data_IF_937556533435
#
_entry.id   IF_937556533435
#
_cell.length_a   1.000
_cell.length_b   1.000
_cell.length_c   1.000
_cell.angle_alpha   90.00
_cell.angle_beta   90.00
_cell.angle_gamma   90.00
#
_symmetry.space_group_name_H-M   'P 1'
#
loop_
_entity.id
_entity.type
_entity.pdbx_description
1 polymer ?
#
# COMPACT_ATOMS: atom_id res chain seq x y z
N UNK A 1 -6.50 15.14 31.65
CA UNK A 1 -6.65 14.09 31.09
C UNK A 1 -5.67 13.17 30.17
N UNK A 2 -5.82 11.97 30.57
CA UNK A 2 -4.80 11.20 29.97
C UNK A 2 -4.96 11.11 28.51
N UNK A 3 -3.64 10.74 27.37
CA UNK A 3 -3.46 10.99 26.86
C UNK A 3 -4.75 9.53 25.92
N UNK A 4 -5.27 9.47 25.30
CA UNK A 4 -6.06 8.83 24.13
C UNK A 4 -4.86 7.33 24.08
N UNK A 5 -5.41 6.23 24.04
CA UNK A 5 -5.36 5.20 23.98
C UNK A 5 -5.74 4.27 22.86
N UNK A 6 -5.08 4.46 21.31
CA UNK A 6 -6.06 3.72 20.35
C UNK A 6 -5.55 2.05 20.10
N UNK A 7 -4.48 1.93 20.54
CA UNK A 7 -4.36 0.26 20.24
C UNK A 7 -3.17 -0.18 21.46
N UNK A 8 -4.19 -1.04 22.59
CA UNK A 8 -3.49 -1.78 23.75
C UNK A 8 -2.44 -3.06 22.65
N UNK A 9 -1.32 -3.20 23.39
CA UNK A 9 -0.55 -4.45 23.54
C UNK A 9 -1.57 -5.61 24.33
N UNK A 10 -1.99 -6.10 23.25
CA UNK A 10 -2.29 -8.12 23.55
C UNK A 10 -1.26 -8.54 24.60
N UNK A 11 -0.29 -8.27 24.58
CA UNK A 11 0.89 -9.31 25.27
C UNK A 11 1.68 -8.55 25.65
N UNK A 12 2.90 -8.87 26.22
CA UNK A 12 3.97 -8.44 26.45
C UNK A 12 5.08 -9.41 26.14
N UNK A 13 5.87 -9.51 24.95
CA UNK A 13 6.49 -10.81 24.59
C UNK A 13 8.07 -10.38 25.55
N UNK A 14 8.45 -12.07 25.62
CA UNK A 14 9.79 -12.36 26.34
C UNK A 14 10.53 -11.92 25.24
N UNK A 15 12.27 -11.69 25.36
CA UNK A 15 13.23 -12.10 24.17
C UNK A 15 12.91 -13.18 23.38
N UNK A 16 13.05 -14.59 24.30
CA UNK A 16 12.56 -15.96 23.58
C UNK A 16 11.65 -15.50 22.96
N UNK A 17 10.20 -15.24 22.66
CA UNK A 17 8.61 -15.44 21.76
C UNK A 17 9.49 -14.76 20.91
N UNK A 18 10.33 -13.43 20.97
CA UNK A 18 10.22 -12.40 19.95
C UNK A 18 11.02 -13.23 18.87
N UNK A 19 12.53 -14.24 19.59
CA UNK A 19 13.14 -14.08 18.98
C UNK A 19 12.30 -15.88 18.27
N UNK A 20 11.83 -16.85 18.81
CA UNK A 20 10.93 -17.63 18.10
C UNK A 20 10.20 -16.64 16.81
N UNK A 21 9.34 -15.95 16.84
CA UNK A 21 8.52 -15.59 16.12
C UNK A 21 9.32 -14.64 14.63
N UNK A 22 10.94 -13.98 15.34
CA UNK A 22 11.44 -13.74 14.06
C UNK A 22 12.77 -14.83 13.06
N UNK A 23 12.49 -15.42 14.02
CA UNK A 23 14.09 -16.43 13.86
C UNK A 23 15.31 -15.56 14.26
N UNK A 24 15.20 -14.73 14.85
CA UNK A 24 16.17 -14.09 15.61
C UNK A 24 17.69 -14.88 16.36
N UNK A 25 18.83 -14.84 16.21
CA UNK A 25 19.61 -15.27 16.80
C UNK A 25 19.81 -14.33 18.35
N UNK A 26 19.76 -14.54 19.43
CA UNK A 26 19.92 -13.83 20.51
C UNK A 26 21.92 -14.11 21.07
N UNK A 27 22.12 -12.02 21.44
CA UNK A 27 23.21 -12.46 21.82
C UNK A 27 23.46 -13.72 22.93
N UNK A 28 25.52 -14.06 22.84
CA UNK A 28 25.22 -15.00 23.93
C UNK A 28 25.47 -14.47 25.20
N UNK A 29 24.58 -15.08 26.27
CA UNK A 29 24.75 -14.43 27.81
C UNK A 29 23.41 -13.35 28.21
N UNK A 30 22.61 -13.11 26.84
CA UNK A 30 20.93 -12.40 27.27
C UNK A 30 20.21 -12.95 28.16
N UNK A 31 19.68 -12.42 28.83
CA UNK A 31 18.22 -12.81 29.82
C UNK A 31 17.06 -12.79 28.68
N UNK A 32 16.97 -13.81 28.06
CA UNK A 32 15.84 -14.34 27.20
C UNK A 32 14.55 -13.73 27.81
N UNK A 33 14.74 -14.07 29.27
CA UNK A 33 12.96 -13.78 29.74
C UNK A 33 12.87 -12.48 29.93
N UNK A 34 14.12 -11.51 29.40
CA UNK A 34 13.63 -9.79 29.36
C UNK A 34 12.17 -9.82 28.71
N UNK A 35 10.94 -9.05 29.48
CA UNK A 35 10.30 -8.70 29.13
C UNK A 35 10.02 -7.41 28.13
N UNK A 36 9.42 -7.21 26.89
CA UNK A 36 9.18 -6.01 26.54
C UNK A 36 8.12 -5.41 26.54
N UNK A 37 7.53 -4.59 26.55
CA UNK A 37 6.44 -4.12 27.16
C UNK A 37 6.30 -2.58 26.33
N UNK A 38 6.77 -2.18 25.30
CA UNK A 38 6.96 -1.08 24.17
C UNK A 38 7.53 -1.27 22.97
N UNK A 39 7.66 -0.44 22.01
CA UNK A 39 7.75 -0.73 20.70
C UNK A 39 8.16 1.10 20.58
N UNK A 40 9.34 1.36 19.99
CA UNK A 40 10.05 2.85 20.19
C UNK A 40 10.74 3.02 18.76
N UNK A 41 10.44 4.12 18.24
CA UNK A 41 11.59 4.12 17.23
C UNK A 41 12.96 4.63 18.17
N UNK A 42 14.46 4.40 17.12
CA UNK A 42 16.18 4.03 17.82
C UNK A 42 16.40 5.33 18.30
N UNK A 43 15.77 6.41 18.20
CA UNK A 43 16.55 7.74 19.00
C UNK A 43 15.78 7.82 19.77
N UNK A 44 14.18 7.57 20.20
CA UNK A 44 13.48 7.56 21.06
C UNK A 44 13.27 6.52 22.29
N UNK A 45 13.90 5.57 21.84
CA UNK A 45 13.23 4.11 22.74
C UNK A 45 14.03 4.47 23.93
N UNK A 46 13.21 3.82 25.67
CA UNK A 46 13.66 3.91 26.67
C UNK A 46 13.77 2.50 26.84
N UNK A 47 13.88 2.23 28.18
CA UNK A 47 13.96 0.79 28.91
C UNK A 47 12.69 -0.06 28.54
N UNK A 48 12.45 -1.32 28.57
CA UNK A 48 11.65 -1.90 28.25
C UNK A 48 11.19 -1.87 26.60
N UNK A 49 11.17 -0.75 25.61
CA UNK A 49 10.90 -0.61 24.08
C UNK A 49 12.11 -1.95 23.66
N UNK A 50 11.33 -2.46 22.79
CA UNK A 50 11.79 -2.99 21.21
C UNK A 50 12.29 -1.97 19.84
N UNK A 51 13.08 -2.11 19.96
CA UNK A 51 13.36 -1.20 18.41
C UNK A 51 14.04 -2.10 17.50
N UNK A 52 13.98 -1.49 15.91
CA UNK A 52 15.50 -1.97 15.03
C UNK A 52 15.76 -0.97 14.08
N UNK A 53 16.73 -1.71 13.48
CA UNK A 53 17.88 -0.90 13.00
C UNK A 53 17.44 -1.83 11.31
N UNK A 54 17.21 -1.29 10.49
CA UNK A 54 17.07 -1.45 8.42
C UNK A 54 17.90 -0.50 7.60
N UNK A 55 17.62 0.57 8.25
CA UNK A 55 18.20 1.57 7.36
C UNK A 55 19.55 2.05 7.83
N UNK A 56 20.71 2.29 6.88
CA UNK A 56 21.96 2.61 7.42
C UNK A 56 22.33 3.82 7.96
N UNK A 57 21.54 5.24 7.90
CA UNK A 57 21.41 6.18 7.98
C UNK A 57 21.10 6.38 9.30
N UNK A 58 20.32 5.32 9.90
CA UNK A 58 20.37 5.95 11.38
C UNK A 58 20.83 4.54 12.38
N UNK A 59 22.16 4.27 11.92
CA UNK A 59 23.59 3.76 12.38
C UNK A 59 23.93 4.30 13.78
N UNK A 60 23.75 5.39 13.37
CA UNK A 60 24.43 6.46 14.40
C UNK A 60 23.57 6.49 15.66
N UNK A 61 22.12 6.71 15.70
CA UNK A 61 20.84 6.54 16.67
C UNK A 61 21.21 5.31 17.34
N UNK A 62 21.87 4.22 17.08
CA UNK A 62 22.11 3.34 17.58
C UNK A 62 22.88 2.91 18.58
N UNK A 63 23.62 3.79 18.12
CA UNK A 63 25.16 3.72 19.00
C UNK A 63 24.54 4.28 20.73
N UNK A 64 23.48 5.25 20.56
CA UNK A 64 22.63 5.88 21.90
C UNK A 64 21.30 5.64 22.17
N UNK A 65 20.79 4.71 21.59
CA UNK A 65 19.53 4.12 22.17
C UNK A 65 19.59 3.44 23.84
N UNK A 66 18.37 3.77 24.01
CA UNK A 66 18.27 3.60 25.39
C UNK A 66 17.47 1.89 25.43
N UNK A 67 17.04 1.41 23.99
CA UNK A 67 15.76 0.35 24.25
C UNK A 67 16.40 -0.70 24.52
N UNK A 68 15.82 -1.40 25.47
CA UNK A 68 16.26 -2.98 26.12
C UNK A 68 16.20 -3.70 24.76
N UNK A 69 15.81 -4.04 23.64
CA UNK A 69 16.11 -4.94 22.59
C UNK A 69 16.06 -4.16 21.06
N UNK A 70 17.10 -4.35 20.07
CA UNK A 70 17.07 -4.26 18.95
C UNK A 70 17.35 -5.41 17.62
N UNK A 71 16.48 -5.09 17.15
CA UNK A 71 16.41 -6.59 15.81
C UNK A 71 17.32 -5.37 14.97
N UNK A 72 18.37 -5.97 14.15
CA UNK A 72 19.59 -5.22 13.33
C UNK A 72 19.79 -6.82 12.34
N UNK A 73 20.92 -6.30 11.50
CA UNK A 73 21.50 -7.35 10.98
C UNK A 73 22.95 -7.59 11.62
N UNK A 74 24.12 -8.69 11.45
CA UNK A 74 24.99 -9.54 12.50
C UNK A 74 26.16 -7.74 12.06
N UNK A 75 26.23 -7.12 11.08
CA UNK A 75 27.00 -6.10 10.72
C UNK A 75 26.79 -5.10 11.76
N UNK A 76 25.87 -4.81 12.60
CA UNK A 76 25.89 -3.44 13.57
C UNK A 76 25.45 -4.07 14.87
N UNK A 77 26.01 -5.66 15.24
CA UNK A 77 26.03 -6.39 16.74
C UNK A 77 26.91 -5.46 17.25
N UNK A 78 28.09 -5.15 17.02
CA UNK A 78 29.37 -4.75 17.83
C UNK A 78 28.87 -2.90 18.36
N UNK A 79 27.77 -2.29 17.55
CA UNK A 79 27.63 -1.12 18.27
C UNK A 79 26.22 -0.64 18.59
N UNK A 80 26.01 -1.85 19.06
CA UNK A 80 24.90 -1.92 20.06
C UNK A 80 25.71 -1.49 21.79
N UNK A 81 24.59 -0.66 22.21
CA UNK A 81 25.16 0.09 23.50
C UNK A 81 24.65 -1.10 24.65
N UNK A 82 25.69 -1.17 25.94
CA UNK A 82 25.57 -1.93 26.64
C UNK A 82 24.13 -1.91 27.39
N UNK A 83 23.67 -2.91 27.65
CA UNK A 83 22.28 -2.56 28.74
C UNK A 83 21.14 -2.79 27.12
N UNK A 84 21.47 -3.02 25.77
CA UNK A 84 20.57 -3.33 25.09
C UNK A 84 21.03 -4.70 24.18
N UNK A 85 19.77 -5.47 24.28
CA UNK A 85 20.12 -7.00 23.17
C UNK A 85 19.75 -6.68 22.15
N UNK A 86 20.95 -7.23 21.50
CA UNK A 86 21.07 -7.55 19.79
C UNK A 86 20.11 -8.83 19.55
N UNK A 87 19.04 -8.79 18.47
CA UNK A 87 18.48 -9.92 17.74
C UNK A 87 18.63 -9.49 16.30
N UNK A 88 19.69 -10.59 16.28
CA UNK A 88 20.75 -10.36 14.95
C UNK A 88 19.23 -11.27 13.81
N UNK A 89 18.90 -10.85 12.73
CA UNK A 89 17.77 -10.83 11.70
C UNK A 89 18.21 -11.05 9.89
N UNK A 90 18.00 -11.42 9.33
CA UNK A 90 18.34 -11.21 8.25
C UNK A 90 17.74 -9.64 7.50
N UNK A 91 16.35 -9.62 8.03
CA UNK A 91 15.76 -8.81 7.41
C UNK A 91 14.83 -7.80 8.78
N UNK A 92 15.87 -6.82 9.43
CA UNK A 92 15.25 -6.17 11.09
C UNK A 92 13.76 -5.86 10.46
N UNK A 93 12.93 -4.92 9.37
CA UNK A 93 12.34 -4.02 9.29
C UNK A 93 11.13 -5.85 9.59
N UNK A 94 11.28 -6.42 8.08
CA UNK A 94 10.03 -7.27 8.00
C UNK A 94 9.93 -8.88 9.56
N UNK A 95 10.96 -8.31 10.11
CA UNK A 95 11.26 -9.34 11.65
C UNK A 95 10.41 -8.26 12.72
N UNK A 96 10.61 -6.98 12.55
CA UNK A 96 9.87 -5.81 13.23
C UNK A 96 8.21 -5.80 13.19
N UNK A 97 7.51 -5.73 11.89
CA UNK A 97 6.46 -6.01 11.20
C UNK A 97 5.85 -7.55 12.17
N UNK A 98 6.47 -8.71 11.81
CA UNK A 98 5.89 -9.73 12.74
C UNK A 98 5.52 -9.70 14.11
N UNK A 99 6.89 -8.79 14.91
CA UNK A 99 6.58 -8.53 16.25
C UNK A 99 5.22 -7.70 16.94
N UNK A 100 5.18 -6.37 15.81
CA UNK A 100 4.65 -5.88 15.87
C UNK A 100 3.03 -6.33 15.87
N UNK A 101 2.80 -7.47 14.58
CA UNK A 101 1.51 -8.40 14.23
C UNK A 101 1.18 -8.94 15.60
N UNK A 102 2.39 -9.52 16.06
CA UNK A 102 1.51 -10.11 17.16
C UNK A 102 1.07 -9.32 18.85
N UNK A 103 2.09 -8.47 19.17
CA UNK A 103 1.03 -7.36 20.17
C UNK A 103 0.56 -6.62 19.96
N UNK A 104 0.21 -6.08 18.43
CA UNK A 104 -1.54 -5.49 18.37
C UNK A 104 -1.67 -5.98 17.13
N UNK A 105 -2.40 -7.00 16.84
CA UNK A 105 -3.82 -7.76 16.22
C UNK A 105 -4.87 -6.85 15.92
N UNK A 106 -4.99 -6.53 16.71
CA UNK A 106 -6.09 -5.28 16.00
C UNK A 106 -5.54 -3.95 15.56
N UNK A 107 -4.56 -4.02 15.00
CA UNK A 107 -4.10 -3.05 14.23
C UNK A 107 -3.67 -3.49 12.43
N UNK A 108 -3.26 -4.59 12.37
CA UNK A 108 -3.47 -5.32 11.00
C UNK A 108 -4.43 -5.34 10.06
N UNK A 109 -5.42 -4.81 10.48
CA UNK A 109 -7.10 -4.54 9.43
C UNK A 109 -7.95 -3.59 10.75
N UNK A 110 -8.60 -2.98 9.69
CA UNK A 110 -9.92 -1.81 10.04
C UNK A 110 -10.96 -2.75 10.87
N UNK A 111 -11.15 -2.51 12.09
CA UNK A 111 -12.38 -2.89 13.14
C UNK A 111 -13.51 -2.36 13.17
N UNK A 112 -14.40 -2.71 14.03
CA UNK A 112 -15.84 -2.30 14.07
C UNK A 112 -15.44 -0.75 14.78
N UNK A 113 -15.94 0.62 14.42
CA UNK A 113 -15.55 1.69 15.05
C UNK A 113 -16.89 1.30 16.30
N UNK A 114 -17.44 0.36 16.60
CA UNK A 114 -18.56 0.62 17.67
C UNK A 114 -18.24 -0.69 18.41
N UNK A 115 -17.05 -1.48 18.17
CA UNK A 115 -16.99 -2.76 18.83
C UNK A 115 -18.12 -3.71 18.80
N UNK A 116 -18.60 -3.28 17.52
CA UNK A 116 -20.18 -4.35 17.02
C UNK A 116 -19.45 -6.10 16.97
N UNK A 117 -20.90 -6.85 17.06
CA UNK A 117 -20.36 -8.04 17.07
C UNK A 117 -22.19 -8.24 16.39
N UNK A 118 -21.84 -9.32 14.89
CA UNK A 118 -23.32 -9.12 13.97
C UNK A 118 -23.82 -8.30 13.23
N UNK A 119 -24.95 -8.38 13.51
CA UNK A 119 -25.47 -7.43 12.28
C UNK A 119 -26.18 -6.24 13.42
N UNK A 120 -25.45 -4.89 13.42
CA UNK A 120 -25.92 -3.85 14.29
C UNK A 120 -27.59 -3.01 13.97
N UNK A 121 -28.03 -2.57 15.15
CA UNK A 121 -29.06 -1.91 15.13
C UNK A 121 -28.85 -0.79 13.71
N UNK A 122 -29.39 -0.48 13.27
CA UNK A 122 -29.73 0.81 12.36
C UNK A 122 -28.71 0.51 10.80
N UNK A 123 -28.06 -0.95 10.57
CA UNK A 123 -27.40 -1.67 9.62
C UNK A 123 -29.10 -2.40 8.88
N UNK A 124 -28.92 -1.95 7.64
CA UNK A 124 -30.11 -2.38 6.51
C UNK A 124 -29.45 -3.69 5.62
N UNK A 125 -29.79 -4.56 6.31
CA UNK A 125 -29.54 -5.90 4.85
C UNK A 125 -30.81 -6.75 4.65
N UNK A 126 -30.68 -6.63 3.42
CA UNK A 126 -31.55 -7.05 2.24
C UNK A 126 -32.18 -8.42 2.71
N UNK A 127 -33.56 -8.83 2.84
CA UNK A 127 -33.68 -10.37 3.11
C UNK A 127 -33.30 -11.54 1.86
N UNK A 128 -32.75 -11.04 0.97
CA UNK A 128 -32.25 -12.26 -0.25
C UNK A 128 -30.47 -11.81 -0.23
N UNK A 129 -30.10 -11.46 0.46
CA UNK A 129 -28.81 -11.68 0.90
C UNK A 129 -28.27 -12.41 2.32
N UNK A 130 -27.12 -13.12 1.82
CA UNK A 130 -26.69 -14.35 2.67
C UNK A 130 -25.59 -13.71 3.42
N UNK A 131 -25.12 -14.13 4.59
CA UNK A 131 -24.44 -13.97 5.43
C UNK A 131 -23.58 -14.31 6.13
N UNK A 132 -22.67 -15.50 5.63
CA UNK A 132 -22.13 -16.79 6.54
C UNK A 132 -22.09 -16.13 8.03
N UNK A 133 -21.95 -17.33 8.83
CA UNK A 133 -21.41 -16.82 10.57
C UNK A 133 -19.92 -15.77 11.06
N UNK A 134 -19.78 -15.25 11.98
CA UNK A 134 -19.00 -14.38 12.10
C UNK A 134 -18.72 -13.16 11.15
N UNK A 135 -19.89 -12.58 10.54
CA UNK A 135 -19.76 -11.43 9.53
C UNK A 135 -20.31 -10.21 10.08
N UNK A 136 -19.61 -9.33 10.75
CA UNK A 136 -19.76 -8.11 10.90
C UNK A 136 -20.35 -6.78 10.32
N UNK A 137 -21.41 -6.24 10.76
CA UNK A 137 -22.35 -5.06 10.26
C UNK A 137 -22.37 -4.01 11.29
N UNK A 138 -21.37 -2.88 10.99
CA UNK A 138 -21.21 -1.42 11.88
C UNK A 138 -23.07 -0.93 11.46
N UNK A 139 -23.32 0.45 12.06
CA UNK A 139 -24.30 0.84 11.88
C UNK A 139 -24.14 2.30 10.68
N UNK A 140 -25.36 1.94 10.11
CA UNK A 140 -25.84 2.46 8.44
C UNK A 140 -24.91 1.96 7.37
N UNK A 141 -24.47 0.87 7.57
CA UNK A 141 -24.32 0.24 6.44
C UNK A 141 -25.71 -0.47 5.65
N UNK A 142 -25.33 -0.62 4.47
CA UNK A 142 -25.88 -1.23 3.76
C UNK A 142 -26.00 -2.29 2.62
N UNK A 143 -27.01 -3.67 2.61
CA UNK A 143 -26.65 -4.45 1.89
C UNK A 143 -27.79 -5.03 0.74
N UNK A 144 -27.34 -5.20 -0.55
CA UNK A 144 -28.29 -5.32 -1.22
C UNK A 144 -28.24 -6.30 -1.50
N UNK A 145 -30.04 -6.86 -2.12
CA UNK A 145 -30.16 -7.96 -2.63
C UNK A 145 -29.38 -9.00 -3.26
N UNK A 146 -29.17 -10.26 -2.83
CA UNK A 146 -28.42 -10.98 -3.20
C UNK A 146 -26.71 -10.73 -3.08
N UNK A 147 -26.52 -9.99 -2.55
CA UNK A 147 -24.81 -9.70 -1.78
C UNK A 147 -24.55 -11.37 -0.83
N UNK A 148 -23.34 -11.68 -1.07
CA UNK A 148 -23.11 -13.07 -0.89
C UNK A 148 -21.90 -12.09 0.55
N UNK A 149 -21.71 -12.68 1.44
CA UNK A 149 -20.18 -12.42 2.45
C UNK A 149 -19.99 -13.87 3.10
N UNK A 150 -18.82 -13.52 2.94
CA UNK A 150 -18.15 -14.73 4.11
C UNK A 150 -18.08 -14.08 5.24
N UNK A 151 -17.66 -15.65 5.56
CA UNK A 151 -17.31 -15.80 7.65
C UNK A 151 -15.97 -14.19 7.97
N UNK A 152 -16.35 -13.93 9.25
CA UNK A 152 -15.00 -13.03 9.98
C UNK A 152 -14.75 -11.76 8.58
N UNK A 153 -15.72 -11.71 7.94
CA UNK A 153 -15.74 -10.44 7.23
C UNK A 153 -16.65 -9.18 8.01
N UNK A 154 -15.51 -8.06 8.27
CA UNK A 154 -16.44 -6.86 8.85
C UNK A 154 -17.32 -5.79 7.66
N UNK A 155 -18.06 -5.24 8.14
CA UNK A 155 -18.35 -4.12 7.29
C UNK A 155 -19.12 -2.99 7.73
N UNK A 156 -17.92 -1.85 7.70
CA UNK A 156 -17.98 -0.56 8.51
C UNK A 156 -19.34 0.24 8.21
N UNK A 157 -19.17 1.04 9.07
CA UNK A 157 -20.56 2.48 9.07
C UNK A 157 -20.42 3.01 7.68
N UNK A 158 -21.62 2.69 7.55
CA UNK A 158 -22.39 3.49 6.22
C UNK A 158 -21.59 3.16 4.99
N UNK A 159 -21.15 1.80 4.96
CA UNK A 159 -20.41 1.04 3.40
C UNK A 159 -21.90 0.99 2.84
N UNK A 160 -21.94 0.72 1.53
CA UNK A 160 -22.99 0.26 1.03
C UNK A 160 -22.17 -0.61 -0.07
N UNK A 161 -22.88 -2.26 0.06
CA UNK A 161 -22.53 -3.30 -0.69
C UNK A 161 -24.05 -3.23 -2.13
N UNK A 162 -23.73 -3.09 -2.89
CA UNK A 162 -24.48 -2.85 -3.96
C UNK A 162 -25.18 -4.84 -4.02
N UNK A 163 -26.06 -5.06 -4.93
CA UNK A 163 -26.47 -6.33 -5.57
C UNK A 163 -26.14 -6.82 -6.14
N UNK A 164 -25.54 -8.56 -5.76
CA UNK A 164 -25.07 -9.56 -6.80
C UNK A 164 -23.28 -9.03 -6.28
N UNK A 165 -23.16 -8.47 -5.04
CA UNK A 165 -21.37 -8.39 -5.12
C UNK A 165 -21.25 -9.82 -4.24
N UNK A 166 -19.70 -10.04 -4.07
CA UNK A 166 -19.62 -11.20 -3.48
C UNK A 166 -18.31 -10.96 -2.90
N UNK A 167 -18.17 -11.21 -1.43
CA UNK A 167 -17.17 -11.16 -0.47
C UNK A 167 -16.57 -11.57 0.22
N UNK A 168 -15.29 -12.68 -0.07
CA UNK A 168 -14.75 -13.44 0.66
C UNK A 168 -14.50 -13.36 2.18
N UNK A 169 -13.78 -14.09 2.60
CA UNK A 169 -13.62 -14.18 4.06
C UNK A 169 -12.48 -13.48 4.68
N UNK A 170 -12.57 -13.45 6.38
CA UNK A 170 -11.62 -12.86 6.52
C UNK A 170 -11.67 -10.96 6.35
N UNK A 171 -12.75 -10.50 5.63
CA UNK A 171 -12.05 -9.07 4.28
C UNK A 171 -12.55 -8.22 6.07
N UNK A 172 -11.93 -6.68 5.78
CA UNK A 172 -12.53 -5.53 6.60
C UNK A 172 -12.68 -4.69 4.79
N UNK A 173 -14.10 -4.33 5.34
CA UNK A 173 -14.46 -3.33 4.56
C UNK A 173 -15.07 -1.96 5.30
N UNK A 174 -13.86 -0.67 5.00
CA UNK A 174 -14.11 -0.09 6.21
C UNK A 174 -15.44 1.08 5.68
N UNK A 175 -15.49 1.63 6.52
CA UNK A 175 -16.35 3.11 6.41
C UNK A 175 -16.66 3.86 5.47
N UNK A 176 -17.73 3.98 4.89
CA UNK A 176 -18.28 4.48 3.81
C UNK A 176 -17.96 4.02 2.61
N UNK A 177 -17.15 3.20 2.27
CA UNK A 177 -16.60 2.28 1.26
C UNK A 177 -18.12 2.09 0.34
N UNK A 178 -17.75 2.05 -1.44
CA UNK A 178 -18.79 1.81 -1.94
C UNK A 178 -18.36 0.50 -3.11
N UNK A 179 -19.38 -0.72 -3.04
CA UNK A 179 -19.25 -1.83 -3.84
C UNK A 179 -20.36 -1.98 -4.82
N UNK A 180 -19.93 -2.15 -5.77
CA UNK A 180 -20.84 -2.36 -6.71
C UNK A 180 -20.35 -2.94 -8.11
N UNK A 181 -20.72 -4.46 -9.14
CA UNK A 181 -20.45 -5.23 -10.04
C UNK A 181 -19.35 -5.28 -9.79
N UNK A 182 -18.68 -6.06 -8.41
CA UNK A 182 -17.39 -6.73 -8.16
C UNK A 182 -17.44 -8.33 -7.40
N UNK A 183 -16.19 -9.00 -7.18
CA UNK A 183 -16.57 -9.63 -6.99
C UNK A 183 -15.03 -9.55 -6.26
N UNK A 184 -15.09 -10.23 -4.89
CA UNK A 184 -13.91 -9.27 -3.59
C UNK A 184 -13.25 -10.44 -2.80
N UNK A 185 -12.19 -11.35 -3.40
CA UNK A 185 -11.80 -12.59 -2.68
C UNK A 185 -11.42 -12.64 -0.99
N UNK A 186 -10.57 -13.34 -0.72
CA UNK A 186 -10.28 -14.07 1.03
C UNK A 186 -9.53 -12.75 1.47
N UNK A 187 -9.63 -11.88 2.63
CA UNK A 187 -8.73 -11.34 3.20
C UNK A 187 -8.12 -10.11 2.79
N UNK A 188 -9.10 -9.64 1.98
CA UNK A 188 -8.98 -7.74 1.56
C UNK A 188 -9.54 -6.91 2.32
N UNK A 189 -8.30 -5.72 2.53
CA UNK A 189 -8.82 -4.90 3.10
C UNK A 189 -9.03 -3.41 2.04
N UNK A 190 -10.03 -2.93 2.88
CA UNK A 190 -10.34 -1.62 1.89
C UNK A 190 -10.69 -0.81 2.78
N UNK A 191 -10.04 0.62 2.77
CA UNK A 191 -9.76 1.39 3.19
C UNK A 191 -10.99 2.44 3.20
N UNK A 192 -11.36 3.36 4.32
CA UNK A 192 -12.44 4.29 4.63
C UNK A 192 -12.61 4.86 3.15
N UNK A 193 -14.11 5.35 2.17
CA UNK A 193 -14.21 6.37 1.29
C UNK A 193 -13.73 5.86 -0.40
N UNK A 194 -13.01 4.49 -0.58
CA UNK A 194 -12.85 3.62 -1.45
C UNK A 194 -14.18 2.99 -2.15
N UNK A 195 -14.29 3.79 -3.83
CA UNK A 195 -15.23 3.33 -4.72
C UNK A 195 -14.79 2.52 -5.40
N UNK A 196 -15.70 1.06 -5.53
CA UNK A 196 -15.48 0.13 -6.65
C UNK A 196 -16.32 -0.16 -7.20
N UNK A 197 -16.05 -0.56 -8.32
CA UNK A 197 -17.30 -1.06 -9.65
C UNK A 197 -18.11 -0.19 -10.30
N UNK A 198 -17.53 1.32 -10.18
CA UNK A 198 -18.66 2.27 -10.52
C UNK A 198 -18.21 2.13 -12.64
N UNK A 199 -19.22 2.65 -13.34
CA UNK A 199 -18.66 2.88 -14.69
C UNK A 199 -17.25 3.35 -14.72
N UNK A 200 -16.45 2.54 -15.96
CA UNK A 200 -15.47 3.37 -16.51
C UNK A 200 -16.19 4.21 -17.27
N UNK A 201 -14.88 5.46 -17.78
CA UNK A 201 -14.66 6.51 -18.61
C UNK A 201 -15.13 6.00 -19.79
N UNK A 202 -16.34 5.55 -20.73
CA UNK A 202 -16.61 5.34 -21.82
C UNK A 202 -17.21 6.15 -22.58
N UNK A 203 -17.08 6.93 -24.05
CA UNK A 203 -17.40 7.65 -24.81
C UNK A 203 -17.11 7.81 -26.39
N UNK A 204 -18.12 7.42 -27.18
CA UNK A 204 -17.67 7.28 -28.46
C UNK A 204 -18.21 9.10 -28.37
N UNK A 205 -16.63 9.81 -29.07
CA UNK A 205 -16.73 11.32 -29.25
C UNK A 205 -17.43 11.75 -30.51
N UNK A 206 -17.59 12.47 -31.02
CA UNK A 206 -18.24 13.32 -32.16
C UNK A 206 -18.01 14.38 -32.03
N UNK A 207 -18.19 15.56 -32.88
CA UNK A 207 -18.46 17.01 -33.26
C UNK A 207 -20.15 17.51 -32.58
N UNK A 208 -20.73 16.44 -33.09
CA UNK A 208 -22.23 16.52 -32.13
C UNK A 208 -22.26 16.16 -30.88
N UNK A 209 -21.47 16.05 -30.26
CA UNK A 209 -21.56 15.46 -28.71
C UNK A 209 -20.77 13.97 -28.69
N UNK A 210 -21.27 13.55 -27.42
CA UNK A 210 -20.44 12.55 -26.94
C UNK A 210 -21.74 11.25 -26.47
N UNK A 211 -21.49 9.82 -26.75
CA UNK A 211 -22.37 8.57 -26.77
C UNK A 211 -21.73 8.03 -25.69
N UNK A 212 -22.64 8.15 -24.44
CA UNK A 212 -22.23 7.06 -23.58
C UNK A 212 -21.61 5.56 -23.60
N UNK A 213 -20.78 4.97 -23.81
CA UNK A 213 -20.64 3.34 -24.18
C UNK A 213 -20.93 2.79 -22.70
N UNK A 214 -22.35 2.06 -22.57
CA UNK A 214 -22.41 1.15 -21.84
C UNK A 214 -21.27 0.31 -21.24
N UNK A 215 -21.03 0.32 -19.57
CA UNK A 215 -19.62 -0.23 -18.95
C UNK A 215 -20.57 -2.02 -18.21
N UNK A 216 -20.45 -2.92 -18.81
CA UNK A 216 -21.22 -3.96 -18.40
C UNK A 216 -20.46 -5.40 -17.66
N UNK A 217 -18.77 -5.15 -17.83
CA UNK A 217 -17.71 -6.21 -16.83
C UNK A 217 -17.74 -5.67 -15.12
N UNK A 218 -17.15 -6.43 -14.89
CA UNK A 218 -16.59 -6.00 -13.55
C UNK A 218 -15.43 -5.70 -12.77
N UNK A 219 -15.26 -5.84 -11.72
CA UNK A 219 -14.79 -5.38 -10.77
C UNK A 219 -13.79 -7.01 -10.34
N UNK A 220 -12.85 -7.87 -10.54
CA UNK A 220 -12.26 -8.76 -9.84
C UNK A 220 -11.03 -8.16 -9.26
N UNK A 221 -11.32 -8.79 -7.52
CA UNK A 221 -10.02 -8.66 -6.75
C UNK A 221 -9.81 -9.71 -5.89
N UNK A 222 -8.57 -10.11 -6.02
CA UNK A 222 -8.14 -11.93 -5.74
C UNK A 222 -7.83 -11.19 -4.19
N UNK A 223 -7.25 -12.69 -3.67
CA UNK A 223 -6.62 -12.68 -1.92
C UNK A 223 -6.22 -11.73 -1.86
N UNK A 224 -5.90 -11.43 -0.25
CA UNK A 224 -4.85 -10.17 0.30
C UNK A 224 -4.12 -9.39 -0.34
N UNK A 225 -5.63 -8.81 -0.95
CA UNK A 225 -5.27 -7.17 -1.62
C UNK A 225 -5.54 -6.09 -0.40
N UNK A 226 -4.33 -5.05 -0.89
CA UNK A 226 -5.51 -4.13 0.44
C UNK A 226 -5.49 -2.81 -0.84
N UNK A 227 -6.45 -2.14 -0.40
CA UNK A 227 -6.72 -0.57 -1.46
C UNK A 227 -7.19 0.06 -0.35
N UNK A 228 -6.35 1.30 -0.38
CA UNK A 228 -6.15 2.77 0.34
C UNK A 228 -7.64 3.32 0.84
N UNK A 229 -7.50 4.35 1.47
CA UNK A 229 -8.35 5.25 1.29
C UNK A 229 -8.84 6.26 0.12
N UNK A 230 -10.06 6.35 -0.52
CA UNK A 230 -11.00 6.98 -1.35
C UNK A 230 -9.90 7.04 -2.95
N UNK A 231 -9.57 5.83 -2.68
CA UNK A 231 -9.11 4.79 -4.15
C UNK A 231 -10.37 4.24 -4.91
N UNK A 232 -10.20 5.07 -6.54
CA UNK A 232 -11.36 4.35 -7.38
C UNK A 232 -10.76 3.55 -8.19
N UNK A 233 -11.66 2.32 -8.44
CA UNK A 233 -11.17 1.18 -9.30
C UNK A 233 -13.11 1.13 -10.11
N UNK A 234 -12.69 1.20 -11.70
CA UNK A 234 -13.83 1.31 -12.46
C UNK A 234 -13.87 0.10 -12.86
N UNK A 235 -15.10 -0.76 -12.97
CA UNK A 235 -15.44 -1.82 -13.66
C UNK A 235 -15.17 -1.61 -15.26
N UNK A 236 -14.97 -2.90 -15.89
CA UNK A 236 -14.22 -3.07 -17.25
C UNK A 236 -15.69 -2.31 -18.34
N UNK A 237 -15.45 -2.15 -19.61
CA UNK A 237 -16.35 -1.93 -20.46
C UNK A 237 -17.00 -3.04 -20.66
N UNK A 238 -16.34 -4.44 -21.60
CA UNK A 238 -16.83 -5.76 -21.79
C UNK A 238 -15.94 -7.05 -21.06
N UNK A 239 -14.79 -6.25 -20.48
CA UNK A 239 -14.42 -7.24 -19.81
C UNK A 239 -14.23 -7.04 -18.13
N UNK A 240 -13.77 -7.31 -17.55
CA UNK A 240 -13.73 -6.93 -15.96
C UNK A 240 -11.83 -6.43 -16.00
N UNK A 241 -11.64 -5.51 -14.69
CA UNK A 241 -11.28 -4.72 -14.31
C UNK A 241 -10.71 -5.94 -12.94
N UNK A 242 -9.17 -6.53 -13.47
CA UNK A 242 -8.51 -7.28 -12.40
C UNK A 242 -7.10 -6.84 -11.27
N UNK A 243 -7.40 -7.13 -10.31
CA UNK A 243 -6.34 -6.56 -9.46
C UNK A 243 -5.59 -8.51 -8.50
N UNK A 244 -4.81 -8.51 -9.16
CA UNK A 244 -4.48 -9.57 -9.12
C UNK A 244 -3.64 -10.54 -7.18
N UNK A 245 -3.42 -11.08 -6.71
CA UNK A 245 -3.17 -11.86 -5.17
C UNK A 245 -2.22 -10.75 -4.66
N UNK A 246 -2.58 -10.37 -3.26
CA UNK A 246 -1.31 -9.68 -2.41
C UNK A 246 -1.05 -8.29 -2.93
N UNK A 247 -1.70 -7.82 -4.08
CA UNK A 247 -1.00 -6.10 -4.71
C UNK A 247 -1.38 -5.11 -3.66
N UNK A 248 -0.67 -3.92 -3.30
CA UNK A 248 -1.28 -3.18 -2.15
C UNK A 248 -1.36 -2.02 -3.14
N UNK A 249 -2.48 -1.16 -2.78
CA UNK A 249 -3.13 0.13 -3.55
C UNK A 249 -3.04 1.23 -2.49
N UNK A 250 -2.31 1.97 -2.61
CA UNK A 250 -2.34 3.63 -1.58
C UNK A 250 -3.71 4.05 -1.98
N UNK A 251 -3.18 5.34 -1.02
CA UNK A 251 -4.87 5.99 -0.93
C UNK A 251 -4.80 6.73 -2.33
N UNK A 252 -5.76 7.33 -2.44
CA UNK A 252 -5.93 8.30 -4.07
C UNK A 252 -5.61 7.36 -5.82
N UNK A 253 -6.01 6.00 -5.12
CA UNK A 253 -5.33 6.03 -6.40
C UNK A 253 -6.95 5.78 -7.69
N UNK A 254 -6.75 5.88 -8.89
CA UNK A 254 -7.45 5.85 -9.62
C UNK A 254 -6.53 4.57 -10.93
N UNK A 255 -7.63 3.48 -10.61
CA UNK A 255 -7.59 2.61 -11.91
C UNK A 255 -9.13 2.28 -12.40
N UNK A 256 -8.53 2.64 -13.70
CA UNK A 256 -9.59 2.95 -15.16
C UNK A 256 -9.98 1.10 -15.69
N UNK A 257 -11.13 1.79 -16.18
CA UNK A 257 -12.03 0.21 -17.07
C UNK A 257 -10.70 -0.40 -17.41
N UNK A 258 -11.15 -1.92 -17.38
CA UNK A 258 -10.39 -3.06 -18.11
C UNK A 258 -8.65 -2.96 -17.31
N UNK A 259 -8.50 -2.71 -16.95
CA UNK A 259 -6.97 -2.76 -15.97
C UNK A 259 -6.97 -4.32 -16.18
N UNK A 260 -5.49 -4.73 -16.12
CA UNK A 260 -5.61 -5.81 -15.30
C UNK A 260 -4.22 -5.97 -14.68
N UNK A 261 -4.03 -5.72 -13.24
CA UNK A 261 -3.00 -5.80 -12.10
C UNK A 261 -2.52 -7.32 -11.73
N UNK A 262 -1.26 -7.53 -12.27
CA UNK A 262 -0.46 -8.73 -11.73
C UNK A 262 -0.64 -9.14 -10.12
N UNK A 263 -0.15 -10.24 -9.81
CA UNK A 263 0.16 -10.42 -8.44
C UNK A 263 1.22 -9.68 -7.31
N UNK A 264 1.32 -9.43 -6.40
CA UNK A 264 1.97 -8.81 -5.45
C UNK A 264 2.58 -7.59 -5.89
N UNK A 265 2.32 -6.53 -6.51
CA UNK A 265 2.26 -5.18 -7.00
C UNK A 265 2.34 -4.47 -6.09
N UNK A 266 2.96 -3.06 -6.16
CA UNK A 266 2.65 -1.77 -5.34
C UNK A 266 2.43 -0.64 -5.66
N UNK A 267 1.21 0.09 -5.52
CA UNK A 267 0.69 1.63 -5.73
C UNK A 267 0.55 2.43 -5.08
N UNK A 268 1.78 3.20 -5.09
CA UNK A 268 1.73 3.96 -4.51
C UNK A 268 0.58 5.27 -4.59
N UNK A 269 0.37 6.25 -3.01
CA UNK A 269 -1.00 7.31 -3.75
C UNK A 269 -0.63 7.59 -5.14
N UNK A 270 -1.74 8.53 -5.20
CA UNK A 270 -1.80 9.20 -6.30
C UNK A 270 -2.14 8.65 -7.99
N UNK A 271 -1.40 7.71 -7.86
CA UNK A 271 -1.35 6.74 -8.69
C UNK A 271 -2.19 7.08 -10.23
N UNK A 272 -2.16 6.99 -11.21
CA UNK A 272 -3.28 6.96 -12.19
C UNK A 272 -3.38 6.46 -13.41
N UNK A 273 -4.12 4.89 -13.46
CA UNK A 273 -4.03 3.90 -14.49
C UNK A 273 -5.12 3.92 -15.32
N UNK A 274 -4.73 4.77 -16.47
CA UNK A 274 -5.72 4.50 -17.58
C UNK A 274 -6.09 3.17 -18.01
N UNK A 275 -7.34 3.20 -18.50
CA UNK A 275 -7.88 2.29 -19.56
C UNK A 275 -7.19 1.02 -19.94
N UNK A 276 -7.59 -0.22 -20.19
CA UNK A 276 -6.83 -1.25 -20.47
C UNK A 276 -5.22 -1.87 -20.23
N UNK A 277 -4.91 -0.71 -19.30
CA UNK A 277 -2.95 -1.19 -19.08
C UNK A 277 -2.98 -2.73 -18.56
N UNK A 278 -2.15 -3.08 -18.86
CA UNK A 278 -1.49 -4.36 -18.20
C UNK A 278 -0.45 -4.34 -17.14
N UNK A 279 -0.61 -4.47 -15.93
CA UNK A 279 0.47 -4.64 -15.06
C UNK A 279 0.61 -6.34 -14.47
N UNK A 280 2.27 -6.85 -14.56
CA UNK A 280 2.70 -7.81 -14.61
C UNK A 280 3.14 -8.10 -12.86
N UNK A 281 3.13 -9.44 -12.55
CA UNK A 281 3.57 -9.64 -11.38
C UNK A 281 4.82 -8.61 -10.59
N UNK A 282 4.51 -8.51 -9.70
CA UNK A 282 5.79 -7.24 -8.58
C UNK A 282 6.02 -5.99 -9.32
N UNK A 283 5.32 -5.69 -10.00
CA UNK A 283 5.19 -4.12 -10.58
C UNK A 283 4.85 -2.99 -9.40
N UNK A 284 6.03 -2.15 -9.25
CA UNK A 284 5.96 -1.57 -8.17
C UNK A 284 6.47 0.59 -9.13
N UNK A 285 4.97 1.01 -8.59
CA UNK A 285 4.58 1.99 -9.19
C UNK A 285 4.97 2.70 -8.35
N UNK A 286 5.75 4.19 -8.25
CA UNK A 286 5.90 5.61 -7.53
C UNK A 286 4.93 6.64 -7.77
N UNK A 287 4.97 7.00 -6.43
CA UNK A 287 3.57 8.07 -6.25
C UNK A 287 3.11 9.14 -7.11
N UNK A 288 2.27 9.67 -7.51
CA UNK A 288 1.61 10.50 -8.52
C UNK A 288 2.62 10.87 -9.70
N UNK A 289 2.56 8.97 -10.42
CA UNK A 289 2.77 8.29 -11.68
C UNK A 289 1.44 8.32 -12.53
N UNK A 290 1.75 8.68 -13.79
CA UNK A 290 0.52 8.31 -14.76
C UNK A 290 0.66 7.56 -15.55
N UNK A 291 -0.12 6.79 -16.32
CA UNK A 291 0.51 5.55 -16.81
C UNK A 291 -1.02 5.46 -18.38
N UNK A 292 -0.75 5.88 -19.57
CA UNK A 292 -1.07 6.23 -20.58
C UNK A 292 -2.31 4.30 -20.88
N UNK A 293 -3.55 4.72 -21.64
CA UNK A 293 -3.80 3.56 -21.87
C UNK A 293 -3.38 2.22 -22.78
N UNK A 294 -3.60 1.38 -22.78
CA UNK A 294 -3.34 -0.12 -23.47
C UNK A 294 -1.47 0.04 -23.61
N UNK A 295 -0.89 0.12 -22.60
CA UNK A 295 0.38 -0.03 -22.37
C UNK A 295 0.61 -1.19 -21.61
N UNK A 296 2.29 -2.32 -21.43
CA UNK A 296 1.88 -2.94 -20.84
C UNK A 296 3.37 -3.04 -19.79
N UNK A 297 3.62 -2.73 -18.21
CA UNK A 297 4.46 -3.13 -18.33
C UNK A 297 4.66 -4.26 -17.30
N UNK A 298 6.20 -5.01 -17.67
CA UNK A 298 6.64 -6.07 -16.95
C UNK A 298 6.89 -6.32 -16.04
N UNK A 299 6.98 -7.59 -15.62
CA UNK A 299 6.83 -8.26 -14.37
C UNK A 299 8.70 -7.03 -13.70
N UNK A 300 8.02 -7.36 -12.12
CA UNK A 300 9.06 -6.79 -11.91
C UNK A 300 9.26 -5.16 -11.87
N UNK A 301 8.78 -4.30 -12.84
CA UNK A 301 8.94 -3.09 -13.56
C UNK A 301 8.93 -2.40 -11.95
N UNK A 302 10.36 -0.85 -12.13
CA UNK A 302 10.09 0.04 -10.80
C UNK A 302 9.59 1.75 -11.92
N UNK A 303 8.19 2.15 -11.55
CA UNK A 303 8.21 3.07 -11.66
C UNK A 303 8.10 4.08 -11.24
N UNK A 304 9.42 5.47 -11.26
CA UNK A 304 9.51 6.23 -10.38
C UNK A 304 8.41 7.00 -9.92
N UNK A 305 8.17 7.98 -9.35
CA UNK A 305 7.36 9.14 -8.68
C UNK A 305 7.32 9.95 -9.80
N UNK A 306 5.65 10.32 -10.24
CA UNK A 306 5.64 11.42 -10.49
C UNK A 306 5.88 11.31 -12.19
N UNK A 307 6.39 9.82 -12.47
CA UNK A 307 6.61 9.60 -14.12
C UNK A 307 5.42 9.66 -14.95
N UNK A 308 5.50 10.11 -16.01
CA UNK A 308 4.17 9.56 -17.12
C UNK A 308 4.80 8.89 -18.40
N UNK A 309 3.98 7.78 -18.35
CA UNK A 309 4.65 6.34 -18.46
C UNK A 309 3.49 6.38 -20.74
N UNK A 310 4.05 6.47 -21.35
CA UNK A 310 3.14 6.34 -22.40
C UNK A 310 3.80 5.16 -23.37
N UNK A 311 4.57 4.08 -22.71
CA UNK A 311 5.00 3.01 -23.58
C UNK A 311 5.04 2.19 -23.06
N UNK A 312 4.85 0.76 -23.28
CA UNK A 312 5.62 -0.37 -22.97
C UNK A 312 7.00 -0.75 -21.86
N UNK A 313 6.77 -0.84 -20.95
CA UNK A 313 7.93 -1.21 -19.60
C UNK A 313 8.87 -2.66 -20.08
N UNK A 314 9.50 -3.16 -20.32
CA UNK A 314 10.24 -4.55 -20.12
C UNK A 314 10.16 -4.97 -18.65
N UNK A 315 10.52 -6.19 -18.60
CA UNK A 315 10.51 -6.76 -17.01
C UNK A 315 11.50 -6.34 -16.40
N UNK A 316 11.99 -6.03 -14.93
CA UNK A 316 12.89 -6.03 -14.35
C UNK A 316 13.34 -4.63 -14.61
N UNK A 317 12.88 -3.53 -15.42
CA UNK A 317 13.73 -1.97 -15.82
C UNK A 317 12.95 -0.84 -14.85
N UNK A 318 13.63 -0.15 -14.38
CA UNK A 318 13.11 1.21 -14.06
C UNK A 318 13.22 2.43 -14.90
N UNK A 319 12.21 2.98 -14.74
CA UNK A 319 11.82 3.81 -15.54
C UNK A 319 11.56 5.29 -14.89
N UNK A 320 11.80 6.57 -15.23
CA UNK A 320 11.63 7.60 -15.13
C UNK A 320 11.24 8.72 -16.02
N UNK A 321 10.60 10.15 -15.07
CA UNK A 321 10.45 11.48 -16.33
C UNK A 321 9.16 11.03 -16.85
N UNK A 322 8.83 12.78 -17.45
CA UNK A 322 7.58 12.86 -18.34
C UNK A 322 7.93 13.65 -19.55
N UNK A 323 8.29 12.56 -20.36
CA UNK A 323 7.99 10.97 -20.98
C UNK A 323 8.83 10.36 -19.70
N UNK A 324 7.90 8.70 -19.28
CA UNK A 324 9.37 8.14 -19.16
C UNK A 324 9.85 7.51 -19.72
N UNK A 325 11.20 7.39 -19.46
CA UNK A 325 12.16 6.74 -19.58
C UNK A 325 13.12 5.93 -18.95
N UNK A 326 14.22 5.05 -19.66
CA UNK A 326 14.84 4.61 -18.83
C UNK A 326 15.86 5.26 -17.62
N UNK A 327 15.88 5.38 -16.54
CA UNK A 327 16.90 6.27 -15.69
C UNK A 327 17.63 6.69 -16.27
N UNK A 328 18.81 5.96 -16.43
CA UNK A 328 20.11 6.28 -17.32
C UNK A 328 20.10 7.19 -18.15
N UNK A 329 19.02 6.99 -18.71
CA UNK A 329 18.70 7.81 -20.09
C UNK A 329 18.10 9.38 -20.02
N UNK A 330 17.72 9.27 -18.74
CA UNK A 330 16.75 10.47 -18.56
C UNK A 330 17.49 11.73 -17.51
N UNK A 331 18.50 11.09 -16.83
CA UNK A 331 19.83 11.60 -16.28
C UNK A 331 20.62 12.05 -17.43
N UNK A 332 21.63 11.35 -18.55
CA UNK A 332 21.91 11.53 -19.10
C UNK A 332 20.95 13.18 -19.89
N UNK A 333 20.13 12.99 -20.36
CA UNK A 333 19.29 13.84 -20.92
C UNK A 333 19.34 15.35 -20.29
N UNK A 334 19.06 15.21 -19.23
CA UNK A 334 19.14 16.16 -18.35
C UNK A 334 20.56 16.51 -18.27
N UNK A 335 21.42 16.24 -17.83
CA UNK A 335 22.71 16.73 -17.71
C UNK A 335 23.05 17.37 -19.22
N UNK A 336 23.07 16.50 -20.46
CA UNK A 336 23.14 17.06 -21.64
C UNK A 336 22.65 18.23 -22.11
N UNK A 337 21.41 18.76 -21.56
CA UNK A 337 20.53 19.74 -21.64
C UNK A 337 21.39 21.14 -20.60
N UNK A 338 21.83 20.62 -19.25
CA UNK A 338 22.44 21.63 -18.30
C UNK A 338 23.51 21.98 -19.22
N UNK A 339 24.68 20.80 -19.80
CA UNK A 339 26.22 21.65 -20.57
C UNK A 339 25.74 22.10 -21.51
N UNK A 340 24.42 21.95 -22.50
CA UNK A 340 24.31 22.94 -23.82
C UNK A 340 24.12 24.59 -23.01
N UNK A 341 23.45 24.65 -22.14
CA UNK A 341 22.71 25.64 -21.84
C UNK A 341 24.27 26.33 -20.83
N UNK A 342 24.78 25.79 -20.37
CA UNK A 342 26.13 26.39 -19.24
C UNK A 342 27.14 26.99 -21.21
N UNK A 343 27.36 25.98 -21.75
CA UNK A 343 27.59 26.36 -23.53
C UNK A 343 27.62 27.44 -23.78
N UNK A 344 26.53 27.50 -24.07
CA UNK A 344 25.54 28.78 -24.91
C UNK A 344 25.56 30.24 -23.85
N UNK A 345 25.87 29.85 -22.42
CA UNK A 345 25.66 31.44 -21.37
C UNK A 345 27.57 31.36 -21.65
N UNK A 346 28.29 30.89 -22.03
CA UNK A 346 29.69 31.22 -22.05
C UNK A 346 30.00 31.84 -23.64
N UNK A 347 29.07 31.27 -24.45
CA UNK A 347 29.40 31.82 -26.03
C UNK A 347 28.83 33.29 -26.56
N UNK A 348 27.99 33.78 -25.64
CA UNK A 348 26.73 34.87 -25.42
C UNK A 348 27.15 35.95 -25.10
N UNK A 349 28.84 35.90 -24.06
CA UNK A 349 29.66 36.80 -23.26
C UNK A 349 30.19 37.91 -24.39
N UNK A 350 30.15 39.22 -24.91
CA UNK A 350 30.58 39.82 -25.45
C UNK A 350 31.98 39.66 -25.25
N UNK A 351 32.90 39.40 -26.32
CA UNK A 351 34.25 39.97 -26.15
C UNK A 351 34.43 41.00 -25.39
N UNK A 352 35.19 41.51 -24.22
CA UNK A 352 35.51 42.87 -23.55
C UNK A 352 36.25 43.13 -25.50
N UNK A 353 36.31 44.51 -26.02
CA UNK A 353 37.13 45.28 -26.86
C UNK A 353 38.15 45.87 -25.75
N UNK A 354 39.47 45.35 -25.85
CA UNK A 354 40.84 45.89 -25.29
C UNK A 354 40.36 47.63 -25.68
N UNK A 355 39.82 48.69 -25.50
CA UNK A 355 40.17 49.46 -25.41
C UNK A 355 41.40 50.13 -25.08
N UNK A 356 42.76 50.05 -25.89
CA UNK A 356 43.76 51.00 -25.55
C UNK A 356 44.41 51.35 -26.83
N UNK A 357 43.82 52.24 -26.85
CA UNK A 357 45.17 53.80 -27.39
C UNK A 357 44.88 55.05 -27.31
#
# INVERSE_FOLDING_TARGET
>A
MNDPVFFRPALAPTLAEIAQWTGATLAPGCDSSLVINAIAPIDSAQPGALTFLDNPKYATALTQTRASACLLTQRHAAAVPTGTVALIVAQPYAAFAKVVANIYPDALKPQSSFAAHGISPGAFVHPDARLEQGVTVDPGAVIGPHAEIGSGTMIGAQAVIGAHVRIGRECAIAAHVTLSHCLIGNRVIIHPGARIGQDGFGFAMSARGHLKVPQVGRVIIQDDVEIGANATVDRGANRDTLIGEGTKIDNLVQIGHNVSIGRHCVIVAHVGISGSTELADFAVVGGQAGIAGHVRIGAGAQIAAQAGVMNDIPAGERWGGSPARPMREWFRTLTGIDKLLKKSAQDGKPKAQDENQ
#
